data_IF_206716736990
#
_entry.id   IF_206716736990
#
_cell.length_a   1.000
_cell.length_b   1.000
_cell.length_c   1.000
_cell.angle_alpha   90.00
_cell.angle_beta   90.00
_cell.angle_gamma   90.00
#
_symmetry.space_group_name_H-M   'P 1'
#
loop_
_entity.id
_entity.type
_entity.pdbx_description
1 polymer ?
#
# COMPACT_ATOMS: atom_id res chain seq x y z
N UNK A 1 1.08 38.37 -0.66
CA UNK A 1 0.31 37.13 -0.12
C UNK A 1 0.23 36.04 -1.45
N UNK A 2 1.36 35.18 -1.79
CA UNK A 2 1.41 34.25 -3.10
C UNK A 2 0.98 33.30 -2.75
N UNK A 3 -0.55 33.00 -1.81
CA UNK A 3 -0.73 31.45 -1.30
C UNK A 3 -2.05 31.14 -1.89
N UNK A 4 -1.34 30.19 -2.84
CA UNK A 4 -2.75 28.96 -3.68
C UNK A 4 -3.69 28.33 -2.73
N UNK A 5 -4.79 28.65 -2.41
CA UNK A 5 -5.27 27.82 -1.93
C UNK A 5 -6.46 26.84 -2.77
N UNK A 6 -6.44 25.82 -1.80
CA UNK A 6 -7.04 24.63 -2.50
C UNK A 6 -8.70 24.20 -1.97
N UNK A 7 -9.59 24.43 -2.68
CA UNK A 7 -10.99 24.25 -1.87
C UNK A 7 -11.29 21.97 -2.53
N UNK A 8 -11.11 21.28 -1.15
CA UNK A 8 -11.39 20.38 -1.91
C UNK A 8 -12.77 19.88 -1.22
N UNK A 9 -14.16 19.22 -2.22
CA UNK A 9 -15.45 18.95 -1.82
C UNK A 9 -15.19 17.55 -1.41
N UNK A 10 -15.29 17.31 -0.25
CA UNK A 10 -15.14 15.62 -0.22
C UNK A 10 -16.66 15.22 0.26
N UNK A 11 -17.73 15.72 -0.23
CA UNK A 11 -18.98 14.90 -0.24
C UNK A 11 -19.22 14.47 -1.25
N UNK A 12 -18.36 14.80 -2.67
CA UNK A 12 -18.95 14.23 -4.44
C UNK A 12 -19.36 14.83 -5.22
N UNK A 13 -20.10 15.98 -4.43
CA UNK A 13 -21.12 16.77 -5.17
C UNK A 13 -20.92 17.63 -5.39
N UNK A 14 -21.04 18.37 -6.91
CA UNK A 14 -20.48 19.74 -7.48
C UNK A 14 -21.04 21.02 -6.98
N UNK A 15 -20.55 21.51 -5.82
CA UNK A 15 -20.42 22.36 -5.03
C UNK A 15 -20.01 23.82 -5.53
N UNK A 16 -20.97 24.79 -6.10
CA UNK A 16 -20.24 25.93 -6.52
C UNK A 16 -20.31 26.77 -5.26
N UNK A 17 -18.77 27.04 -4.85
CA UNK A 17 -18.65 28.10 -3.90
C UNK A 17 -18.32 29.63 -4.83
N UNK A 18 -18.90 30.36 -3.72
CA UNK A 18 -19.49 32.13 -4.51
C UNK A 18 -18.62 32.66 -3.69
N UNK A 19 -18.35 32.41 -2.62
CA UNK A 19 -17.01 33.26 -1.71
C UNK A 19 -16.37 32.40 -1.23
N UNK A 20 -14.71 32.54 -0.15
CA UNK A 20 -13.88 31.99 0.62
C UNK A 20 -13.70 32.87 1.47
N UNK A 21 -14.02 33.03 2.40
CA UNK A 21 -13.71 33.41 4.20
C UNK A 21 -12.25 33.09 4.50
N UNK A 22 -10.80 33.64 4.40
CA UNK A 22 -9.85 32.89 4.91
C UNK A 22 -9.85 33.59 6.26
N UNK A 23 -9.23 33.17 7.48
CA UNK A 23 -8.41 34.08 8.12
C UNK A 23 -7.44 34.20 8.28
N UNK A 24 -7.05 35.54 8.64
CA UNK A 24 -5.36 35.43 8.45
C UNK A 24 -4.63 35.48 9.79
N UNK A 25 -5.27 34.70 10.87
CA UNK A 25 -5.16 35.03 12.32
C UNK A 25 -3.80 33.30 12.14
N UNK A 26 -2.62 33.46 12.32
CA UNK A 26 -2.23 32.55 13.11
C UNK A 26 -2.86 32.07 14.62
N UNK A 27 -3.67 30.99 14.98
CA UNK A 27 -3.93 30.48 15.61
C UNK A 27 -2.48 30.41 17.06
N UNK A 28 -2.56 31.33 17.97
CA UNK A 28 -1.29 31.21 18.20
C UNK A 28 -0.39 30.36 19.12
N UNK A 29 -1.65 28.90 19.56
CA UNK A 29 -0.87 27.90 19.81
C UNK A 29 -0.91 26.56 18.86
N UNK A 30 -0.86 27.24 17.76
CA UNK A 30 -0.49 26.30 16.32
C UNK A 30 1.16 26.18 16.28
N UNK A 31 1.43 25.22 16.83
CA UNK A 31 3.05 25.16 16.87
C UNK A 31 3.60 23.97 15.85
N UNK A 32 2.78 23.57 14.99
CA UNK A 32 3.18 22.30 14.27
C UNK A 32 1.84 22.54 12.70
N UNK A 33 2.57 22.26 11.46
CA UNK A 33 1.73 21.76 10.55
C UNK A 33 0.41 20.92 10.65
N UNK A 34 -0.23 20.66 9.92
CA UNK A 34 -1.34 19.60 9.69
C UNK A 34 -0.53 18.67 9.46
N UNK A 35 -0.36 17.81 10.25
CA UNK A 35 -0.14 16.26 9.50
C UNK A 35 -1.14 15.13 9.58
N UNK A 36 -1.16 14.77 8.62
CA UNK A 36 -2.30 13.58 8.27
C UNK A 36 -1.50 12.54 8.58
N UNK A 37 -0.34 12.44 8.84
CA UNK A 37 0.23 10.90 9.29
C UNK A 37 -0.98 9.97 10.17
N UNK A 38 -1.31 8.52 9.82
CA UNK A 38 -2.24 7.73 10.29
C UNK A 38 -1.07 6.74 11.23
N UNK A 39 -0.52 7.54 12.30
CA UNK A 39 0.67 6.86 13.17
C UNK A 39 -0.29 5.46 14.11
N UNK A 40 -1.60 5.85 14.59
CA UNK A 40 -2.35 4.89 14.94
C UNK A 40 -4.14 4.65 14.25
N UNK A 41 -4.27 3.89 14.25
CA UNK A 41 -5.77 3.53 13.55
C UNK A 41 -6.55 4.17 14.48
N UNK A 42 -7.81 5.18 13.27
CA UNK A 42 -8.92 5.34 14.77
C UNK A 42 -9.51 4.68 15.40
N UNK A 43 -9.87 4.50 17.06
CA UNK A 43 -10.29 3.82 17.79
C UNK A 43 -12.35 4.08 17.83
N UNK A 44 -13.06 3.75 15.91
CA UNK A 44 -14.51 3.89 15.80
C UNK A 44 -14.50 2.48 16.16
N UNK A 45 -16.12 2.44 16.09
CA UNK A 45 -17.17 0.63 16.20
C UNK A 45 -15.86 0.07 15.57
N UNK A 46 -16.10 -1.80 15.92
CA UNK A 46 -15.37 -2.75 15.20
C UNK A 46 -16.37 -3.38 14.62
N UNK A 47 -16.72 -2.46 13.17
CA UNK A 47 -18.07 -3.54 12.31
C UNK A 47 -16.98 -4.34 11.19
N UNK A 48 -16.75 -5.66 11.75
CA UNK A 48 -15.67 -6.63 11.03
C UNK A 48 -16.65 -7.57 9.99
N UNK A 49 -16.23 -7.60 8.60
CA UNK A 49 -16.18 -8.62 7.73
C UNK A 49 -15.42 -9.54 7.06
N UNK A 50 -15.82 -10.12 6.67
CA UNK A 50 -14.83 -11.02 5.75
C UNK A 50 -14.89 -11.71 4.41
N UNK A 51 -13.68 -11.84 4.29
CA UNK A 51 -13.97 -12.16 2.63
C UNK A 51 -12.71 -13.67 2.31
N UNK A 52 -13.22 -14.41 1.40
CA UNK A 52 -12.23 -15.48 1.40
C UNK A 52 -11.35 -14.92 -0.02
N UNK A 53 -10.15 -15.08 -0.05
CA UNK A 53 -8.72 -14.33 -1.16
C UNK A 53 -7.81 -15.70 -1.81
N UNK A 54 -8.49 -16.04 -3.07
CA UNK A 54 -7.27 -17.27 -3.65
C UNK A 54 -6.42 -16.49 -4.09
N UNK A 55 -5.02 -17.74 -4.41
CA UNK A 55 -4.17 -17.39 -5.42
C UNK A 55 -3.57 -18.87 -5.81
N UNK A 56 -2.82 -18.85 -6.73
CA UNK A 56 -1.98 -20.14 -7.18
C UNK A 56 -0.50 -19.77 -6.93
N UNK A 57 0.19 -20.73 -5.93
CA UNK A 57 1.87 -20.76 -5.97
C UNK A 57 2.34 -21.82 -5.94
N UNK A 58 3.17 -22.28 -7.74
CA UNK A 58 3.58 -23.44 -7.73
C UNK A 58 3.12 -24.73 -8.00
N UNK A 59 1.67 -23.69 -8.87
CA UNK A 59 0.73 -24.63 -9.45
C UNK A 59 -0.55 -25.03 -8.46
N UNK A 60 0.13 -24.96 -7.09
CA UNK A 60 -0.99 -25.06 -6.10
C UNK A 60 -1.85 -24.16 -5.99
N UNK A 61 -3.27 -24.46 -5.35
CA UNK A 61 -4.35 -23.31 -5.15
C UNK A 61 -4.43 -23.14 -3.83
N UNK A 62 -4.22 -21.76 -3.09
CA UNK A 62 -4.33 -21.50 -1.46
C UNK A 62 -5.63 -20.92 -1.70
N UNK A 63 -6.12 -20.78 -0.29
CA UNK A 63 -7.23 -19.89 0.01
C UNK A 63 -6.81 -19.46 1.51
N UNK A 64 -7.17 -18.11 1.49
CA UNK A 64 -6.43 -17.41 3.14
C UNK A 64 -8.31 -16.13 3.08
N UNK A 65 -8.70 -17.03 4.33
CA UNK A 65 -9.75 -16.31 4.88
C UNK A 65 -9.32 -15.00 5.70
N UNK A 66 -9.78 -13.90 5.23
CA UNK A 66 -9.06 -12.57 5.55
C UNK A 66 -9.90 -11.65 6.40
N UNK A 67 -10.28 -11.61 7.91
CA UNK A 67 -10.81 -10.60 8.37
C UNK A 67 -10.56 -9.53 8.26
N UNK A 68 -11.97 -7.79 8.01
CA UNK A 68 -11.68 -6.46 8.15
C UNK A 68 -12.38 -5.88 8.53
N UNK A 69 -12.00 -4.68 8.76
CA UNK A 69 -12.42 -3.51 9.81
C UNK A 69 -13.28 -2.42 8.49
N UNK A 70 -14.81 -3.06 8.47
CA UNK A 70 -15.20 -1.82 7.15
C UNK A 70 -15.82 -0.43 7.66
N UNK A 71 -15.45 0.02 9.13
CA UNK A 71 -15.45 1.11 9.86
C UNK A 71 -14.11 1.81 9.60
N UNK A 72 -13.24 0.91 9.18
CA UNK A 72 -12.09 2.19 8.84
C UNK A 72 -11.90 2.42 7.22
N UNK A 73 -12.21 1.40 6.31
CA UNK A 73 -12.75 1.47 5.11
C UNK A 73 -13.48 2.88 5.07
N UNK A 74 -15.02 2.89 5.47
CA UNK A 74 -15.97 4.31 6.05
C UNK A 74 -14.96 5.67 5.80
N UNK A 75 -13.98 5.27 7.48
CA UNK A 75 -13.47 6.58 7.41
C UNK A 75 -12.24 6.95 6.41
N UNK A 76 -11.40 5.80 5.81
CA UNK A 76 -10.44 6.15 4.60
C UNK A 76 -10.82 6.63 3.55
N UNK A 77 -12.45 6.54 2.98
CA UNK A 77 -12.97 6.82 1.76
C UNK A 77 -13.09 8.39 2.25
N UNK A 78 -13.14 8.86 3.44
CA UNK A 78 -13.29 10.01 3.58
C UNK A 78 -12.14 10.94 3.65
N UNK A 79 -10.48 9.71 3.46
CA UNK A 79 -9.29 11.22 3.90
C UNK A 79 -8.51 11.12 2.74
N UNK A 80 -8.47 12.74 3.08
CA UNK A 80 -8.15 13.20 1.94
C UNK A 80 -6.63 12.24 1.32
N UNK A 81 -6.50 12.45 0.21
CA UNK A 81 -5.32 12.18 -0.67
C UNK A 81 -4.41 12.94 -0.26
N UNK A 82 -2.99 12.05 -0.40
CA UNK A 82 -2.00 12.54 0.38
C UNK A 82 -0.84 11.72 -0.42
N UNK A 83 0.24 12.65 -0.08
CA UNK A 83 1.68 11.42 -0.38
C UNK A 83 1.27 10.20 -0.42
N UNK A 84 1.83 8.90 -1.17
CA UNK A 84 2.09 7.86 -1.38
C UNK A 84 3.11 7.13 -0.26
N UNK A 85 3.78 8.24 0.43
CA UNK A 85 4.55 7.94 1.63
C UNK A 85 3.82 7.12 2.96
N UNK A 86 2.47 8.06 2.78
CA UNK A 86 1.67 7.80 3.83
C UNK A 86 0.82 6.50 4.20
N UNK A 87 0.60 6.66 2.80
CA UNK A 87 0.02 4.82 2.87
C UNK A 87 0.77 3.74 2.55
N UNK A 88 2.31 4.12 2.60
CA UNK A 88 3.01 3.07 2.17
C UNK A 88 3.54 2.76 3.75
N UNK A 89 2.90 3.44 4.61
CA UNK A 89 3.33 3.65 6.09
C UNK A 89 2.22 2.98 7.01
N UNK A 90 0.83 3.49 6.20
CA UNK A 90 -0.14 2.91 6.75
C UNK A 90 -0.37 1.41 7.95
N UNK A 91 -0.78 0.89 8.91
CA UNK A 91 -1.30 -0.16 9.29
C UNK A 91 -2.40 -1.05 8.84
N UNK A 92 -2.43 -2.30 8.94
CA UNK A 92 -4.00 -3.25 9.32
C UNK A 92 -4.30 -2.78 10.58
N UNK A 93 -5.51 -3.25 10.11
CA UNK A 93 -6.36 -3.56 11.93
C UNK A 93 -5.85 -4.84 12.28
N UNK A 94 -6.01 -4.97 13.78
CA UNK A 94 -5.69 -6.16 14.24
C UNK A 94 -6.15 -7.59 13.45
N UNK A 95 -7.48 -6.97 13.69
CA UNK A 95 -8.36 -8.21 12.44
C UNK A 95 -7.40 -8.60 11.48
N UNK A 96 -7.38 -7.75 10.59
CA UNK A 96 -6.46 -7.99 9.29
C UNK A 96 -5.25 -8.32 9.54
N UNK A 97 -4.52 -8.08 9.95
CA UNK A 97 -3.25 -8.27 10.33
C UNK A 97 -3.34 -9.74 10.86
N UNK A 98 -3.94 -10.15 11.77
CA UNK A 98 -3.97 -11.15 12.43
C UNK A 98 -4.50 -12.73 11.55
N UNK A 99 -5.46 -11.93 10.61
CA UNK A 99 -6.34 -13.28 9.42
C UNK A 99 -5.21 -13.18 8.79
N UNK A 100 -4.67 -12.84 7.95
CA UNK A 100 -3.55 -12.67 7.16
C UNK A 100 -2.66 -13.38 7.84
N UNK A 101 -1.90 -12.74 9.16
CA UNK A 101 -0.50 -13.80 9.58
C UNK A 101 -1.04 -15.57 9.73
N UNK A 102 -2.44 -15.29 10.00
CA UNK A 102 -2.63 -17.14 10.25
C UNK A 102 -2.90 -17.47 8.87
N UNK A 103 -3.40 -17.35 7.80
CA UNK A 103 -3.61 -17.95 6.66
C UNK A 103 -2.02 -18.10 5.91
N UNK A 104 -1.23 -16.91 5.80
CA UNK A 104 0.06 -16.97 5.04
C UNK A 104 1.33 -17.36 6.08
N UNK A 105 1.26 -17.53 7.00
CA UNK A 105 2.76 -17.74 7.85
C UNK A 105 2.73 -19.29 7.46
N UNK A 106 1.97 -20.18 7.74
CA UNK A 106 1.82 -21.64 7.46
C UNK A 106 2.55 -21.88 6.12
N UNK A 107 2.52 -20.88 5.14
CA UNK A 107 3.22 -21.22 3.65
C UNK A 107 4.06 -20.63 3.68
N UNK A 108 5.03 -19.48 4.49
CA UNK A 108 6.24 -19.24 4.67
C UNK A 108 6.74 -19.42 5.58
N UNK A 109 6.74 -20.25 6.58
CA UNK A 109 6.94 -20.59 7.46
C UNK A 109 8.74 -21.54 7.03
N UNK A 110 9.42 -21.63 7.60
CA UNK A 110 10.78 -22.08 7.61
C UNK A 110 11.46 -22.18 5.72
N UNK A 111 10.68 -21.26 5.23
CA UNK A 111 11.49 -21.12 4.25
C UNK A 111 12.52 -19.92 3.99
N UNK A 112 13.30 -19.80 2.44
CA UNK A 112 14.40 -18.88 2.77
C UNK A 112 13.52 -17.72 2.41
N UNK A 113 14.46 -16.20 2.60
CA UNK A 113 13.50 -14.89 2.21
C UNK A 113 13.43 -15.16 1.25
N UNK A 114 13.93 -15.21 -0.36
CA UNK A 114 13.50 -15.00 -1.30
C UNK A 114 12.20 -15.97 -1.79
N UNK A 115 11.94 -17.12 -1.29
CA UNK A 115 10.79 -18.11 -1.34
C UNK A 115 9.72 -17.17 -0.64
N UNK A 116 9.93 -17.03 0.24
CA UNK A 116 8.80 -16.09 1.34
C UNK A 116 8.12 -14.91 0.96
N UNK A 117 9.12 -13.99 0.59
CA UNK A 117 8.61 -13.03 -0.32
C UNK A 117 8.07 -13.21 -1.89
N UNK A 118 8.62 -14.15 -2.46
CA UNK A 118 7.89 -14.71 -3.87
C UNK A 118 6.16 -15.52 -3.64
N UNK A 119 6.41 -15.98 -2.46
CA UNK A 119 4.90 -16.93 -2.14
C UNK A 119 3.99 -14.86 -1.59
N UNK A 120 4.55 -14.49 -0.95
CA UNK A 120 3.42 -13.11 -0.88
C UNK A 120 3.11 -12.80 -1.96
N UNK A 121 4.48 -12.43 -2.88
CA UNK A 121 4.10 -11.36 -4.41
C UNK A 121 3.47 -12.09 -5.25
N UNK A 122 3.28 -13.52 -4.73
CA UNK A 122 2.00 -14.31 -5.87
C UNK A 122 0.74 -14.27 -5.28
N UNK A 123 0.36 -13.97 -3.70
CA UNK A 123 -0.45 -13.64 -2.80
C UNK A 123 -0.74 -12.37 -3.98
N UNK A 124 -0.37 -11.07 -3.19
CA UNK A 124 -0.84 -9.92 -3.79
C UNK A 124 -1.27 -9.97 -5.29
N UNK A 125 -0.83 -10.68 -6.38
CA UNK A 125 -0.59 -11.05 -7.73
C UNK A 125 -1.90 -11.18 -8.24
N UNK A 126 -2.19 -11.94 -7.51
CA UNK A 126 -3.40 -13.13 -7.91
C UNK A 126 -4.72 -13.23 -6.99
N UNK A 127 -4.43 -13.00 -5.88
CA UNK A 127 -5.57 -12.61 -5.01
C UNK A 127 -6.97 -11.44 -5.24
N UNK A 128 -6.45 -10.51 -5.95
CA UNK A 128 -7.14 -9.45 -6.27
C UNK A 128 -7.22 -9.10 -7.71
N UNK A 129 -8.47 -8.70 -8.34
CA UNK A 129 -8.39 -8.78 -9.25
C UNK A 129 -7.99 -6.84 -9.97
N UNK A 130 -7.37 -6.81 -10.93
CA UNK A 130 -7.08 -5.34 -11.35
C UNK A 130 -8.14 -4.66 -12.40
N UNK A 131 -8.04 -3.38 -11.93
CA UNK A 131 -9.24 -2.25 -12.58
C UNK A 131 -8.49 -1.10 -12.32
N UNK A 132 -8.55 -0.27 -12.77
CA UNK A 132 -7.91 1.52 -12.46
C UNK A 132 -8.92 2.26 -11.69
N UNK A 133 -8.56 2.63 -10.83
CA UNK A 133 -9.10 3.98 -10.02
C UNK A 133 -10.11 4.57 -10.87
N UNK A 134 -9.66 5.27 -12.01
CA UNK A 134 -10.89 5.86 -12.72
C UNK A 134 -11.91 4.96 -13.36
N UNK A 135 -11.78 3.91 -13.32
CA UNK A 135 -13.07 2.82 -14.00
C UNK A 135 -13.72 2.54 -12.68
N UNK A 136 -13.03 2.53 -11.89
CA UNK A 136 -13.62 1.81 -10.37
C UNK A 136 -14.62 2.76 -9.22
N UNK A 137 -13.84 4.40 -9.80
CA UNK A 137 -14.53 4.85 -8.70
C UNK A 137 -14.59 6.78 -9.30
N UNK A 138 -13.94 6.43 -10.72
CA UNK A 138 -14.17 7.81 -11.94
C UNK A 138 -13.30 9.00 -11.62
N UNK A 139 -12.10 8.60 -10.22
CA UNK A 139 -10.86 9.30 -10.38
C UNK A 139 -10.55 8.66 -9.35
N UNK A 140 -9.04 9.32 -9.42
CA UNK A 140 -7.66 8.67 -8.48
C UNK A 140 -7.91 8.43 -7.07
N UNK A 141 -7.99 7.52 -6.44
CA UNK A 141 -8.25 6.88 -5.30
C UNK A 141 -7.09 6.02 -4.74
N UNK A 142 -6.00 6.02 -4.53
CA UNK A 142 -5.02 5.07 -3.97
C UNK A 142 -5.40 4.48 -2.59
N UNK A 143 -5.53 3.10 -2.29
CA UNK A 143 -6.09 2.35 -1.39
C UNK A 143 -5.25 2.65 0.01
N UNK A 144 -5.98 2.42 1.27
CA UNK A 144 -5.11 2.26 2.54
C UNK A 144 -5.17 0.44 2.26
N UNK A 145 -4.11 0.04 2.60
CA UNK A 145 -4.05 -1.90 2.48
C UNK A 145 -5.28 -2.18 3.56
N UNK A 146 -5.90 -1.47 4.25
CA UNK A 146 -7.45 -2.47 4.77
C UNK A 146 -8.44 -1.86 3.22
N UNK A 147 -8.38 -1.05 2.73
CA UNK A 147 -9.27 -0.95 1.87
C UNK A 147 -9.08 -1.72 0.58
N UNK A 148 -7.69 -2.02 0.09
CA UNK A 148 -7.44 -3.30 -0.35
C UNK A 148 -7.86 -4.40 -0.20
N UNK A 149 -8.08 -5.06 0.85
CA UNK A 149 -8.99 -5.97 1.75
C UNK A 149 -10.65 -6.16 1.50
N UNK A 150 -11.66 -4.59 1.23
CA UNK A 150 -12.46 -4.65 1.04
C UNK A 150 -12.81 -4.40 -0.11
N UNK A 151 -12.20 -3.89 -1.26
CA UNK A 151 -12.63 -3.50 -2.30
C UNK A 151 -12.72 -4.57 -3.55
N UNK A 152 -13.23 -4.84 -4.65
CA UNK A 152 -13.36 -5.87 -5.44
C UNK A 152 -11.88 -5.32 -6.27
N UNK A 153 -11.01 -4.69 -6.81
CA UNK A 153 -10.26 -4.60 -7.50
C UNK A 153 -9.26 -3.79 -7.03
N UNK A 154 -7.99 -4.02 -7.29
CA UNK A 154 -6.71 -3.06 -7.26
C UNK A 154 -6.16 -2.89 -8.28
N UNK A 155 -5.33 -1.83 -8.00
CA UNK A 155 -4.10 -1.36 -9.13
C UNK A 155 -3.03 -1.28 -8.60
N UNK A 156 -2.15 -0.18 -9.18
CA UNK A 156 -0.22 -1.00 -8.86
C UNK A 156 -0.09 0.05 -7.62
N UNK A 157 -0.69 1.15 -7.15
CA UNK A 157 -0.02 1.23 -5.74
C UNK A 157 -0.82 0.61 -4.99
N UNK A 158 -1.94 0.03 -4.65
CA UNK A 158 -2.50 -0.39 -3.72
C UNK A 158 -1.81 -1.76 -3.26
N UNK A 159 -1.57 -2.75 -4.39
CA UNK A 159 -0.98 -4.08 -4.90
C UNK A 159 0.68 -3.54 -4.20
N UNK A 160 1.26 -2.53 -4.24
CA UNK A 160 2.48 -2.12 -3.89
C UNK A 160 2.42 -1.63 -2.35
N UNK A 161 1.45 -1.20 -1.71
CA UNK A 161 1.22 -0.48 -0.26
C UNK A 161 0.55 -2.21 0.38
N UNK A 162 -0.09 -3.25 -0.56
CA UNK A 162 -0.46 -3.53 0.79
C UNK A 162 0.83 -4.66 0.20
N UNK A 163 1.77 -5.25 -0.46
CA UNK A 163 2.91 -6.10 -0.67
C UNK A 163 3.60 -5.58 0.43
N UNK A 164 4.18 -4.09 0.14
CA UNK A 164 5.28 -3.66 1.17
C UNK A 164 4.62 -3.85 2.99
N UNK A 165 3.50 -3.90 2.87
CA UNK A 165 2.91 -3.97 4.39
C UNK A 165 3.50 -5.71 4.88
N UNK A 166 3.34 -6.49 3.84
CA UNK A 166 3.48 -7.87 3.84
C UNK A 166 4.43 -8.14 4.16
N UNK A 167 5.54 -8.03 3.82
CA UNK A 167 6.96 -8.52 3.85
C UNK A 167 7.68 -7.98 5.07
N UNK A 168 7.39 -6.43 4.91
CA UNK A 168 7.50 -5.69 6.61
C UNK A 168 7.22 -6.49 7.58
N UNK A 169 5.99 -6.86 7.82
CA UNK A 169 5.49 -7.40 9.24
C UNK A 169 5.19 -9.29 9.16
N UNK A 170 5.57 -9.85 7.91
CA UNK A 170 5.61 -11.39 7.78
C UNK A 170 7.16 -11.21 8.03
N UNK A 171 7.84 -11.15 6.54
CA UNK A 171 9.18 -11.59 6.78
C UNK A 171 9.92 -10.64 8.02
N UNK A 172 9.65 -9.66 7.44
CA UNK A 172 11.43 -8.47 8.76
C UNK A 172 11.93 -8.24 7.77
N UNK A 173 11.64 -7.69 6.00
CA UNK A 173 12.60 -6.95 5.47
C UNK A 173 12.18 -5.68 5.06
N UNK A 174 13.27 -5.22 4.90
CA UNK A 174 13.27 -3.62 4.27
C UNK A 174 12.98 -4.04 2.86
N UNK A 175 11.77 -2.52 2.38
CA UNK A 175 11.18 -2.55 1.44
C UNK A 175 10.92 -0.99 0.98
N UNK A 176 11.11 -0.84 0.16
CA UNK A 176 11.27 0.50 -0.77
C UNK A 176 10.01 0.68 -1.69
N UNK A 177 9.04 1.75 -1.88
CA UNK A 177 8.55 1.88 -2.85
C UNK A 177 9.35 2.77 -4.18
N UNK A 178 8.86 2.38 -5.30
CA UNK A 178 9.47 2.96 -6.65
C UNK A 178 8.47 3.76 -7.23
N UNK A 179 8.55 5.12 -7.73
CA UNK A 179 7.86 5.31 -8.16
C UNK A 179 8.14 6.19 -9.91
N UNK A 180 7.46 5.17 -11.03
CA UNK A 180 7.81 5.60 -12.25
C UNK A 180 6.75 5.82 -12.88
N UNK A 181 7.24 6.60 -14.26
CA UNK A 181 5.89 7.22 -14.81
C UNK A 181 4.93 6.53 -15.42
N UNK A 182 3.49 6.82 -14.55
CA UNK A 182 2.22 5.74 -14.87
C UNK A 182 2.91 4.38 -13.88
N UNK A 183 3.84 4.17 -13.07
CA UNK A 183 3.51 2.91 -12.53
C UNK A 183 4.10 2.79 -11.22
N UNK A 184 3.36 2.29 -10.50
CA UNK A 184 4.38 2.05 -8.45
C UNK A 184 4.57 0.79 -8.59
N UNK A 185 5.57 0.38 -7.87
CA UNK A 185 6.31 -0.37 -7.77
C UNK A 185 7.14 -0.91 -6.23
N UNK A 186 7.56 -2.35 -5.68
CA UNK A 186 8.56 -2.09 -5.23
C UNK A 186 9.48 -2.71 -5.01
N UNK A 187 10.84 -2.75 -4.03
CA UNK A 187 11.92 -3.26 -4.33
C UNK A 187 12.19 -3.99 -2.98
N UNK A 188 12.53 -5.20 -2.47
CA UNK A 188 13.19 -5.66 -0.86
C UNK A 188 14.47 -5.81 -0.88
N UNK A 189 14.77 -5.31 0.07
CA UNK A 189 16.53 -5.57 0.65
C UNK A 189 16.29 -7.06 0.94
N UNK A 190 17.12 -8.07 0.40
CA UNK A 190 16.98 -9.29 0.97
C UNK A 190 18.93 -9.60 1.64
N UNK A 191 18.78 -10.43 2.93
CA UNK A 191 20.15 -10.84 3.96
C UNK A 191 20.98 -10.80 2.75
N UNK A 192 20.75 -12.09 2.00
CA UNK A 192 21.33 -12.41 0.56
C UNK A 192 21.61 -12.30 -0.52
N UNK A 193 22.23 -12.27 -1.65
CA UNK A 193 22.26 -11.56 -3.10
C UNK A 193 21.40 -12.89 -3.79
N UNK A 194 20.52 -11.76 -4.10
CA UNK A 194 19.56 -12.29 -4.38
C UNK A 194 19.57 -12.09 -6.16
N UNK A 195 19.42 -12.74 -7.35
CA UNK A 195 19.77 -12.54 -9.00
C UNK A 195 18.17 -11.62 -9.22
N UNK A 196 19.04 -10.97 -10.42
CA UNK A 196 17.61 -10.24 -11.10
C UNK A 196 17.41 -8.74 -11.22
N UNK A 197 16.70 -8.27 -11.47
CA UNK A 197 16.44 -6.83 -11.44
C UNK A 197 16.58 -6.29 -10.34
N UNK A 198 17.50 -4.72 -10.25
CA UNK A 198 17.57 -4.02 -8.99
C UNK A 198 17.57 -2.57 -9.06
N UNK A 199 17.82 -1.95 -7.97
CA UNK A 199 17.86 -0.71 -7.75
C UNK A 199 18.83 -0.34 -6.49
N UNK A 200 19.42 0.73 -6.10
CA UNK A 200 20.72 1.03 -6.03
C UNK A 200 19.75 2.28 -4.88
N UNK A 201 19.81 2.21 -3.64
CA UNK A 201 19.13 2.97 -2.76
C UNK A 201 20.12 3.18 -1.28
N UNK A 202 20.65 4.51 -1.29
CA UNK A 202 21.44 4.60 -0.35
C UNK A 202 22.75 3.64 -0.20
N UNK A 203 23.03 3.58 -1.30
CA UNK A 203 24.10 2.20 -1.29
C UNK A 203 24.31 1.13 -1.00
N UNK A 204 22.75 0.51 -0.86
CA UNK A 204 22.45 -0.65 -0.35
C UNK A 204 21.19 -1.12 -1.88
N UNK A 205 21.15 -2.33 -2.65
CA UNK A 205 21.00 -3.12 -3.13
C UNK A 205 19.35 -3.35 -2.63
N UNK A 206 18.62 -3.23 -3.43
CA UNK A 206 17.26 -3.90 -3.57
C UNK A 206 16.49 -4.37 -4.65
N UNK A 207 15.98 -5.91 -4.80
CA UNK A 207 15.89 -6.40 -5.75
C UNK A 207 14.31 -6.01 -5.73
N UNK A 208 14.17 -5.78 -6.99
CA UNK A 208 12.37 -5.84 -7.73
C UNK A 208 11.58 -6.72 -7.69
N UNK A 209 10.33 -6.26 -6.84
CA UNK A 209 9.34 -7.06 -7.09
C UNK A 209 8.38 -6.39 -7.00
N UNK A 210 7.32 -7.24 -8.22
CA UNK A 210 6.37 -5.84 -8.94
C UNK A 210 5.03 -7.03 -8.61
N UNK A 211 4.31 -6.83 -7.79
CA UNK A 211 2.94 -7.00 -7.39
C UNK A 211 2.13 -6.77 -8.53
N UNK A 212 2.26 -5.89 -9.36
CA UNK A 212 1.00 -5.66 -10.87
C UNK A 212 1.33 -6.63 -11.72
N UNK A 213 2.66 -6.65 -11.53
CA UNK A 213 3.50 -7.81 -12.81
C UNK A 213 2.99 -9.37 -13.05
N UNK A 214 1.81 -9.53 -13.09
CA UNK A 214 1.27 -10.98 -13.37
C UNK A 214 2.39 -11.97 -13.51
N UNK A 215 2.52 -12.97 -12.46
CA UNK A 215 3.37 -13.92 -12.72
C UNK A 215 4.77 -13.42 -12.73
N UNK A 216 5.40 -12.41 -12.80
CA UNK A 216 6.81 -12.22 -12.37
C UNK A 216 7.07 -12.83 -11.15
N UNK A 217 8.52 -13.51 -10.91
CA UNK A 217 9.37 -13.53 -10.03
C UNK A 217 9.80 -12.64 -9.27
N UNK A 218 10.40 -12.84 -7.69
CA UNK A 218 11.56 -11.25 -7.19
C UNK A 218 12.71 -11.22 -8.31
N UNK A 219 12.75 -9.90 -8.10
CA UNK A 219 13.83 -9.87 -9.51
C UNK A 219 13.54 -9.53 -10.88
N UNK A 220 12.27 -9.83 -11.21
CA UNK A 220 12.01 -9.38 -12.49
C UNK A 220 11.09 -7.97 -13.11
N UNK A 221 11.18 -6.83 -13.37
CA UNK A 221 11.18 -5.60 -13.61
C UNK A 221 9.94 -5.58 -14.85
N UNK A 222 9.05 -4.89 -15.10
CA UNK A 222 8.42 -4.96 -16.39
C UNK A 222 9.35 -4.23 -17.18
N UNK A 223 9.16 -5.00 -18.72
CA UNK A 223 10.30 -4.47 -19.27
C UNK A 223 10.02 -2.81 -19.86
N UNK A 224 9.25 -2.24 -19.88
CA UNK A 224 8.78 -1.05 -19.77
C UNK A 224 9.33 0.05 -18.91
N UNK A 225 9.45 -0.60 -17.82
CA UNK A 225 10.26 0.42 -16.46
C UNK A 225 12.05 -0.01 -16.77
N UNK A 226 12.65 -0.56 -16.97
CA UNK A 226 14.00 -1.28 -16.76
C UNK A 226 14.70 -0.16 -17.30
N UNK A 227 14.52 0.57 -18.15
CA UNK A 227 15.12 1.70 -18.52
C UNK A 227 14.60 3.11 -18.02
N UNK A 228 14.03 2.86 -17.09
CA UNK A 228 12.67 4.51 -16.82
C UNK A 228 13.64 5.14 -16.02
N UNK A 229 13.66 6.58 -15.45
CA UNK A 229 13.89 7.33 -14.31
C UNK A 229 12.92 6.61 -13.01
N UNK A 230 13.53 6.57 -11.93
CA UNK A 230 12.54 5.79 -10.94
C UNK A 230 13.34 6.86 -10.12
N UNK A 231 11.57 7.21 -9.07
CA UNK A 231 11.63 8.12 -7.46
C UNK A 231 11.56 7.08 -6.68
N UNK A 232 12.20 7.11 -5.81
CA UNK A 232 12.32 6.32 -4.47
C UNK A 232 11.21 7.05 -3.33
N UNK A 233 10.31 5.83 -3.11
CA UNK A 233 9.26 6.33 -2.03
C UNK A 233 9.94 5.46 -0.67
N UNK A 234 10.42 5.65 0.11
CA UNK A 234 11.28 6.10 1.16
C UNK A 234 9.78 5.31 2.06
N UNK A 235 9.86 3.95 2.89
CA UNK A 235 8.83 3.50 3.99
C UNK A 235 9.70 3.86 5.22
N UNK A 236 9.77 4.82 5.89
CA UNK A 236 10.15 4.61 7.63
C UNK A 236 9.69 3.53 7.95
N UNK A 237 10.99 3.31 9.01
CA UNK A 237 11.25 1.88 9.62
C UNK A 237 9.32 1.99 10.57
N UNK A 238 9.00 0.89 10.88
CA UNK A 238 7.86 1.20 11.51
C UNK A 238 8.66 1.13 13.16
N UNK A 239 7.94 2.20 14.20
CA UNK A 239 8.47 1.77 15.40
C UNK A 239 8.04 0.34 16.23
N UNK A 240 9.20 -0.42 16.55
CA UNK A 240 8.84 -1.89 17.11
C UNK A 240 7.55 -1.53 18.01
N UNK A 241 6.13 -1.98 18.38
CA UNK A 241 5.53 -2.26 19.07
C UNK A 241 5.45 -2.74 20.57
#
# INVERSE_FOLDING_TARGET
>A
NNNTYYLANLDGEKTRFTSLMIYSGTFEAATFPLKLDVHRLPAIHKSKMQRSLKFAYNGREHTIEVEYRKDLVDFFYRYPQTSSSLYFQASLSPEAHNSLVKGLRPLIANRPEAEKVDIILSFVQRAFEYETDEVQFGWEKPLFPEETLFYPYSDCEDRAVLFAYLVRNLVGLDVIGLDYPGHISTAVKFSKKISGDFVMYKNEKYVICDPTYIGASIGQAMPEHKDAEVTFIPIGVQPAF
#
